data_IF_439773863196
#
_entry.id   IF_439773863196
#
_cell.length_a   1.000
_cell.length_b   1.000
_cell.length_c   1.000
_cell.angle_alpha   90.00
_cell.angle_beta   90.00
_cell.angle_gamma   90.00
#
_symmetry.space_group_name_H-M   'P 1'
#
loop_
_entity.id
_entity.type
_entity.pdbx_description
1 polymer ?
#
# COMPACT_ATOMS: atom_id res chain seq x y z
N UNK A 1 -28.97 -41.38 -42.66
CA UNK A 1 -29.96 -41.79 -42.83
C UNK A 1 -30.17 -41.77 -41.19
N UNK A 2 -30.95 -40.88 -40.76
CA UNK A 2 -31.74 -40.94 -39.50
C UNK A 2 -31.14 -41.73 -38.19
N UNK A 3 -31.06 -40.92 -36.82
CA UNK A 3 -31.38 -40.21 -36.48
C UNK A 3 -31.38 -40.61 -34.74
N UNK A 4 -30.80 -39.73 -34.15
CA UNK A 4 -30.91 -39.45 -32.47
C UNK A 4 -30.45 -38.55 -32.26
N UNK A 5 -31.36 -37.44 -32.04
CA UNK A 5 -31.51 -36.33 -31.23
C UNK A 5 -32.05 -36.44 -30.33
N UNK A 6 -31.90 -36.82 -28.78
CA UNK A 6 -33.12 -36.41 -27.56
C UNK A 6 -32.22 -36.45 -26.55
N UNK A 7 -31.54 -35.33 -26.09
CA UNK A 7 -30.60 -35.28 -24.67
C UNK A 7 -31.75 -34.45 -24.23
N UNK A 8 -32.25 -34.74 -23.13
CA UNK A 8 -33.24 -33.50 -22.18
C UNK A 8 -32.85 -34.55 -20.65
N UNK A 9 -32.41 -33.30 -20.13
CA UNK A 9 -31.47 -33.28 -18.79
C UNK A 9 -32.12 -33.92 -17.70
N UNK A 10 -31.43 -34.66 -17.44
CA UNK A 10 -31.60 -35.37 -15.42
C UNK A 10 -30.48 -34.62 -14.77
N UNK A 11 -31.50 -33.69 -14.17
CA UNK A 11 -30.98 -33.57 -12.46
C UNK A 11 -30.12 -34.07 -11.59
N UNK A 12 -28.90 -33.57 -11.66
CA UNK A 12 -28.22 -34.15 -10.75
C UNK A 12 -28.11 -34.26 -9.38
N UNK A 13 -29.45 -34.21 -9.23
CA UNK A 13 -30.04 -34.81 -7.81
C UNK A 13 -30.46 -36.43 -7.72
N UNK A 14 -30.00 -36.96 -7.91
CA UNK A 14 -30.48 -38.40 -7.69
C UNK A 14 -31.39 -38.81 -6.57
N UNK A 15 -32.59 -39.34 -6.86
CA UNK A 15 -33.28 -40.14 -6.08
C UNK A 15 -33.32 -41.05 -4.70
N UNK A 16 -31.81 -40.63 -4.26
CA UNK A 16 -31.11 -40.97 -2.85
C UNK A 16 -30.93 -40.12 -1.64
N UNK A 17 -32.14 -38.91 -2.01
CA UNK A 17 -31.84 -38.03 -0.91
C UNK A 17 -33.03 -37.95 0.29
N UNK A 18 -33.56 -39.58 0.40
CA UNK A 18 -34.77 -39.00 1.46
C UNK A 18 -35.03 -40.27 2.75
N UNK A 19 -33.86 -41.37 2.66
CA UNK A 19 -34.75 -42.71 2.91
C UNK A 19 -33.49 -43.13 4.51
N UNK A 20 -31.76 -42.84 4.67
CA UNK A 20 -31.11 -43.40 5.46
C UNK A 20 -30.19 -41.77 6.36
N UNK A 21 -31.41 -40.76 6.49
CA UNK A 21 -30.63 -39.33 7.41
C UNK A 21 -31.01 -39.78 8.72
N UNK A 22 -31.63 -40.57 9.20
CA UNK A 22 -31.86 -40.92 10.81
C UNK A 22 -30.61 -42.08 10.93
N UNK A 23 -29.46 -41.35 11.96
CA UNK A 23 -28.39 -42.12 12.70
C UNK A 23 -27.25 -42.16 12.87
N UNK A 24 -26.19 -41.01 11.55
CA UNK A 24 -25.26 -40.74 11.77
C UNK A 24 -24.71 -39.40 11.57
N UNK A 25 -25.41 -38.52 11.15
CA UNK A 25 -24.85 -37.16 11.62
C UNK A 25 -23.94 -36.72 12.46
N UNK A 26 -22.66 -36.64 12.64
CA UNK A 26 -21.62 -36.29 14.06
C UNK A 26 -22.51 -35.84 15.17
N UNK A 27 -21.99 -36.48 16.14
CA UNK A 27 -22.89 -35.92 17.44
C UNK A 27 -22.38 -34.28 17.53
N UNK A 28 -20.82 -34.15 17.06
CA UNK A 28 -20.27 -32.83 16.56
C UNK A 28 -20.63 -31.21 15.88
N UNK A 29 -21.59 -32.00 15.48
CA UNK A 29 -22.40 -30.55 14.93
C UNK A 29 -24.37 -30.55 15.73
N UNK A 30 -24.15 -30.92 16.53
CA UNK A 30 -25.31 -30.90 17.62
C UNK A 30 -25.09 -30.40 18.71
N UNK A 31 -25.35 -29.11 19.68
CA UNK A 31 -25.43 -28.89 20.81
C UNK A 31 -25.66 -30.23 21.61
N UNK A 32 -25.30 -30.54 23.46
CA UNK A 32 -26.14 -31.29 24.44
C UNK A 32 -27.09 -30.96 24.35
N UNK A 33 -28.36 -31.29 25.05
CA UNK A 33 -29.57 -30.86 25.15
C UNK A 33 -29.86 -31.62 25.75
N UNK A 34 -30.80 -31.99 26.88
CA UNK A 34 -32.20 -32.57 28.01
C UNK A 34 -32.92 -33.16 26.87
N UNK A 35 -32.82 -34.56 25.97
CA UNK A 35 -33.68 -34.63 24.78
C UNK A 35 -33.74 -34.03 24.16
N UNK A 36 -34.67 -34.23 22.28
CA UNK A 36 -34.63 -33.56 21.29
C UNK A 36 -34.94 -32.66 20.92
N UNK A 37 -35.52 -32.13 22.56
CA UNK A 37 -36.21 -30.65 22.19
C UNK A 37 -36.39 -29.77 23.85
N UNK A 38 -35.31 -30.33 24.54
CA UNK A 38 -34.69 -29.94 25.68
C UNK A 38 -33.91 -28.49 25.84
N UNK A 39 -33.77 -27.69 26.49
CA UNK A 39 -32.69 -26.84 26.41
C UNK A 39 -31.00 -27.32 26.56
N UNK A 40 -30.66 -26.30 25.86
CA UNK A 40 -29.04 -26.81 25.91
C UNK A 40 -28.49 -26.40 27.09
N UNK A 41 -27.58 -27.44 27.39
CA UNK A 41 -26.81 -27.81 28.75
C UNK A 41 -25.91 -26.56 28.80
N UNK A 42 -25.42 -25.83 30.09
CA UNK A 42 -24.27 -25.11 30.12
C UNK A 42 -22.86 -25.76 29.95
N UNK A 43 -22.74 -27.14 30.85
CA UNK A 43 -21.73 -28.39 30.43
C UNK A 43 -21.08 -28.34 28.99
N UNK A 44 -21.71 -28.18 28.10
CA UNK A 44 -21.82 -28.65 26.68
C UNK A 44 -20.36 -27.75 26.37
N UNK A 45 -19.43 -27.65 26.79
CA UNK A 45 -17.59 -27.30 26.38
C UNK A 45 -17.31 -27.10 25.21
N UNK A 46 -17.76 -28.15 24.38
CA UNK A 46 -17.72 -28.25 22.71
C UNK A 46 -18.18 -26.95 22.18
N UNK A 47 -19.57 -26.91 22.67
CA UNK A 47 -20.39 -26.02 21.77
C UNK A 47 -19.61 -24.17 22.10
N UNK A 48 -19.53 -23.98 23.29
CA UNK A 48 -18.75 -23.52 24.17
C UNK A 48 -17.03 -23.29 22.95
N UNK A 49 -16.88 -23.80 23.30
CA UNK A 49 -14.78 -23.22 22.66
C UNK A 49 -15.30 -23.31 21.64
N UNK A 50 -16.04 -23.97 20.28
CA UNK A 50 -16.57 -23.43 18.82
C UNK A 50 -17.04 -22.36 18.59
N UNK A 51 -18.08 -21.60 19.64
CA UNK A 51 -18.63 -20.49 19.70
C UNK A 51 -17.47 -19.64 19.79
N UNK A 52 -16.71 -20.00 21.22
CA UNK A 52 -15.61 -18.74 21.19
C UNK A 52 -14.20 -18.50 19.96
N UNK A 53 -14.21 -19.97 19.62
CA UNK A 53 -12.96 -19.99 18.50
C UNK A 53 -13.47 -19.21 17.16
N UNK A 54 -14.56 -18.97 16.94
CA UNK A 54 -15.50 -18.37 15.87
C UNK A 54 -15.03 -16.86 16.40
N UNK A 55 -15.64 -16.43 17.42
CA UNK A 55 -15.45 -14.81 17.94
C UNK A 55 -14.14 -13.97 18.01
N UNK A 56 -13.05 -15.50 17.90
CA UNK A 56 -11.60 -15.27 18.24
C UNK A 56 -10.82 -14.84 16.89
N UNK A 57 -11.48 -15.78 16.23
CA UNK A 57 -11.25 -15.31 14.22
C UNK A 57 -10.80 -14.08 14.25
N UNK A 58 -11.85 -13.49 14.18
CA UNK A 58 -11.67 -11.81 14.12
C UNK A 58 -10.67 -11.18 14.66
N UNK A 59 -9.10 -10.64 13.87
CA UNK A 59 -8.49 -9.57 14.52
C UNK A 59 -9.06 -7.93 14.45
N UNK A 60 -8.10 -7.80 15.22
CA UNK A 60 -7.94 -6.27 14.63
C UNK A 60 -7.91 -6.06 13.47
N UNK A 61 -8.30 -4.73 12.98
CA UNK A 61 -7.97 -4.56 10.75
C UNK A 61 -6.14 -3.84 11.94
N UNK A 62 -5.87 -3.74 10.71
CA UNK A 62 -4.27 -2.27 10.44
C UNK A 62 -5.53 -1.17 10.03
N UNK A 63 -4.58 -0.08 11.09
CA UNK A 63 -5.47 1.26 11.15
C UNK A 63 -5.50 2.00 9.86
N UNK A 64 -4.64 1.61 9.04
CA UNK A 64 -4.65 1.77 7.67
C UNK A 64 -4.01 0.89 6.63
N UNK A 65 -4.50 0.80 5.39
CA UNK A 65 -4.30 -0.50 4.56
C UNK A 65 -4.88 -1.80 4.67
N UNK A 66 -6.37 -1.60 5.33
CA UNK A 66 -6.81 -2.65 5.70
C UNK A 66 -7.57 -3.49 4.58
N UNK A 67 -7.94 -3.07 3.06
CA UNK A 67 -7.90 -4.11 2.34
C UNK A 67 -7.02 -4.37 1.27
N UNK A 68 -6.40 -5.40 1.45
CA UNK A 68 -5.49 -5.76 0.27
C UNK A 68 -5.06 -7.15 0.25
N UNK A 69 -4.38 -7.36 -0.48
CA UNK A 69 -4.05 -8.62 -1.35
C UNK A 69 -2.29 -9.13 -1.66
N UNK A 70 -1.99 -10.51 -1.06
CA UNK A 70 -0.85 -11.06 -0.68
C UNK A 70 -0.41 -12.11 -2.39
N UNK A 71 0.34 -11.83 -2.26
CA UNK A 71 1.45 -12.73 -3.50
C UNK A 71 2.77 -13.46 -3.18
N UNK A 72 3.56 -14.37 -3.27
CA UNK A 72 4.45 -14.56 -3.00
C UNK A 72 5.44 -15.01 -4.24
N UNK A 73 6.55 -15.11 -4.09
CA UNK A 73 7.48 -15.38 -4.84
C UNK A 73 9.26 -15.36 -4.89
N UNK A 74 9.80 -14.56 -5.51
CA UNK A 74 11.42 -14.09 -5.45
C UNK A 74 11.83 -12.97 -5.76
N UNK A 75 12.57 -12.23 -5.33
CA UNK A 75 13.42 -11.10 -5.75
C UNK A 75 15.00 -11.81 -6.36
N UNK A 76 15.40 -11.44 -7.73
CA UNK A 76 16.20 -11.99 -8.38
C UNK A 76 17.01 -10.29 -8.62
N UNK A 77 18.51 -10.71 -8.03
CA UNK A 77 19.43 -9.39 -8.31
C UNK A 77 19.98 -9.90 -9.64
N UNK A 78 20.19 -8.94 -10.28
CA UNK A 78 20.37 -8.92 -12.28
C UNK A 78 22.26 -7.91 -11.73
N UNK A 79 22.45 -6.68 -11.47
CA UNK A 79 23.17 -6.05 -11.19
C UNK A 79 23.36 -5.82 -9.76
N UNK A 80 24.47 -6.25 -9.50
CA UNK A 80 24.89 -6.46 -8.07
C UNK A 80 25.47 -4.75 -7.71
N UNK A 81 24.92 -4.44 -6.29
CA UNK A 81 25.25 -2.92 -5.82
C UNK A 81 26.19 -2.87 -4.98
N UNK A 82 27.43 -4.05 -4.47
CA UNK A 82 28.41 -4.24 -3.46
C UNK A 82 29.24 -2.51 -3.60
N UNK A 83 29.14 -1.66 -4.40
CA UNK A 83 29.81 -0.40 -4.74
C UNK A 83 29.19 0.67 -3.85
N UNK A 84 27.83 0.37 -3.97
CA UNK A 84 26.93 1.20 -3.02
C UNK A 84 26.17 0.57 -1.78
N UNK A 85 26.41 -0.48 -1.51
CA UNK A 85 25.56 -0.98 0.04
C UNK A 85 25.91 -2.43 -0.01
N UNK A 86 25.79 -2.47 1.28
CA UNK A 86 26.51 -4.26 2.17
C UNK A 86 25.22 -5.15 2.05
N UNK A 87 24.02 -4.36 1.86
CA UNK A 87 22.52 -5.28 1.83
C UNK A 87 23.02 -6.94 1.30
N UNK A 88 23.11 -8.07 1.95
CA UNK A 88 23.29 -9.41 1.90
C UNK A 88 22.69 -9.42 0.29
N UNK A 89 21.52 -9.84 -0.03
CA UNK A 89 20.94 -10.24 -1.22
C UNK A 89 20.79 -9.29 -2.41
N UNK A 90 21.78 -8.15 -2.50
CA UNK A 90 22.34 -7.64 -3.69
C UNK A 90 23.63 -7.63 -4.18
N UNK A 91 24.27 -8.62 -3.59
CA UNK A 91 26.03 -8.87 -3.41
C UNK A 91 26.26 -9.32 -4.95
N UNK A 92 25.59 -10.52 -5.41
CA UNK A 92 25.84 -11.58 -6.37
C UNK A 92 24.97 -11.03 -7.11
N UNK A 93 25.47 -11.28 -8.47
CA UNK A 93 24.03 -11.51 -9.92
C UNK A 93 23.34 -12.76 -9.72
N UNK A 94 22.18 -13.18 -9.96
CA UNK A 94 21.52 -13.94 -9.95
C UNK A 94 21.14 -14.52 -8.87
N UNK A 95 21.38 -13.84 -7.34
CA UNK A 95 21.01 -14.31 -6.32
C UNK A 95 19.25 -14.37 -6.18
N UNK A 96 18.70 -15.25 -5.63
CA UNK A 96 18.00 -15.36 -5.41
C UNK A 96 17.16 -15.48 -4.04
N UNK A 97 16.18 -14.39 -3.59
CA UNK A 97 15.51 -14.51 -2.30
C UNK A 97 13.96 -14.94 -2.38
N UNK A 98 13.13 -15.36 -1.46
CA UNK A 98 12.02 -15.26 -1.48
C UNK A 98 11.92 -14.28 -0.55
N UNK A 99 10.18 -13.55 -1.29
CA UNK A 99 9.60 -12.38 -1.40
C UNK A 99 8.28 -13.16 -0.41
N UNK A 100 7.46 -11.92 0.19
CA UNK A 100 6.35 -12.15 0.22
C UNK A 100 5.65 -10.37 -0.12
N UNK A 101 4.78 -9.81 -0.70
CA UNK A 101 4.20 -8.79 -1.41
C UNK A 101 2.93 -8.99 -0.73
N UNK A 102 2.21 -7.85 -0.29
CA UNK A 102 1.22 -7.13 -0.22
C UNK A 102 0.52 -5.88 -0.52
N UNK A 103 -0.05 -5.58 -1.72
CA UNK A 103 -0.94 -4.69 -2.40
C UNK A 103 -1.89 -4.41 -1.21
N UNK A 104 -2.20 -3.30 -1.60
CA UNK A 104 -3.09 -2.92 -0.37
C UNK A 104 -3.71 -1.21 -0.75
N UNK A 105 -5.15 -0.34 -0.42
CA UNK A 105 -5.96 0.46 -0.39
C UNK A 105 -5.65 1.41 1.15
N UNK A 106 -5.24 2.38 0.91
CA UNK A 106 -4.56 3.00 2.11
C UNK A 106 -5.82 3.51 3.19
N UNK A 107 -6.64 4.32 2.63
CA UNK A 107 -8.05 4.23 3.59
C UNK A 107 -8.97 3.95 3.05
N UNK A 108 -9.22 2.51 3.37
CA UNK A 108 -10.04 1.60 3.32
C UNK A 108 -10.91 0.81 4.62
N UNK A 109 -11.97 0.05 4.43
CA UNK A 109 -12.47 -0.90 5.32
C UNK A 109 -12.06 -2.43 4.09
N UNK A 110 -12.66 -3.08 4.63
CA UNK A 110 -12.43 -4.51 3.94
C UNK A 110 -13.28 -4.46 2.60
N UNK A 111 -14.65 -3.63 3.05
CA UNK A 111 -15.49 -3.52 2.15
C UNK A 111 -15.60 -2.39 0.58
N UNK A 112 -14.38 -1.63 0.67
CA UNK A 112 -13.55 -0.77 -0.12
C UNK A 112 -13.78 -1.32 -1.40
N UNK A 113 -14.35 -0.62 -2.62
CA UNK A 113 -13.91 -1.18 -4.14
C UNK A 113 -12.39 -1.20 -4.11
N UNK A 114 -12.32 -2.32 -4.88
CA UNK A 114 -10.67 -2.14 -5.52
C UNK A 114 -9.97 -0.70 -6.60
N UNK A 115 -11.08 -0.23 -7.25
CA UNK A 115 -11.29 0.38 -8.32
C UNK A 115 -11.28 2.24 -7.50
N UNK A 116 -11.91 2.08 -6.71
CA UNK A 116 -11.83 3.31 -5.88
C UNK A 116 -10.90 4.30 -6.00
N UNK A 117 -10.85 5.47 -6.28
CA UNK A 117 -9.68 6.50 -6.03
C UNK A 117 -8.97 6.32 -4.68
N UNK A 118 -7.74 6.31 -4.43
CA UNK A 118 -7.29 5.79 -3.24
C UNK A 118 -5.63 5.23 -3.57
N UNK A 119 -4.87 5.89 -2.34
CA UNK A 119 -3.76 4.88 -2.50
C UNK A 119 -3.51 3.27 -2.60
N UNK A 120 -2.87 3.25 -3.24
CA UNK A 120 -2.00 1.59 -3.74
C UNK A 120 -0.98 1.65 -2.52
N UNK A 121 -0.76 0.75 -1.40
CA UNK A 121 0.03 0.27 -0.78
C UNK A 121 1.07 -0.99 -1.66
N UNK A 122 2.09 -0.71 -1.39
CA UNK A 122 2.51 -1.76 -2.70
C UNK A 122 3.94 -2.66 -1.02
N UNK A 123 3.87 -3.14 -0.27
CA UNK A 123 4.71 -3.65 0.51
C UNK A 123 5.56 -5.28 0.27
N UNK A 124 6.73 -5.06 0.42
CA UNK A 124 7.56 -6.16 -0.33
C UNK A 124 8.53 -6.66 1.06
N UNK A 125 8.59 -8.09 1.60
CA UNK A 125 9.10 -7.82 2.67
C UNK A 125 10.44 -9.49 1.78
N UNK A 126 11.43 -9.14 1.93
CA UNK A 126 12.59 -10.12 1.61
C UNK A 126 13.23 -11.02 2.67
N UNK A 127 13.06 -12.32 2.55
CA UNK A 127 13.18 -13.43 3.54
C UNK A 127 14.88 -13.66 2.97
N UNK A 128 15.59 -13.19 3.88
CA UNK A 128 16.99 -13.28 3.36
C UNK A 128 17.77 -14.23 4.53
N UNK A 129 19.23 -14.59 4.15
CA UNK A 129 19.41 -15.55 5.31
C UNK A 129 20.11 -14.68 6.67
N UNK A 130 20.16 -13.46 6.20
CA UNK A 130 21.16 -12.63 7.36
C UNK A 130 19.62 -11.75 8.04
N UNK A 131 18.72 -12.27 7.63
CA UNK A 131 17.55 -11.48 8.31
C UNK A 131 16.45 -11.13 7.65
N UNK A 132 15.02 -10.14 7.68
CA UNK A 132 14.07 -9.90 7.17
C UNK A 132 14.33 -8.28 6.41
N UNK A 133 14.65 -8.18 5.61
CA UNK A 133 14.57 -7.01 4.89
C UNK A 133 12.61 -6.11 4.52
N UNK A 134 12.14 -5.62 4.93
CA UNK A 134 10.88 -4.86 4.38
C UNK A 134 10.87 -3.34 3.61
N UNK A 135 10.63 -3.47 2.48
CA UNK A 135 10.39 -2.42 1.57
C UNK A 135 8.96 -2.03 1.45
N UNK A 136 8.60 -0.85 2.36
CA UNK A 136 6.95 -0.05 1.89
C UNK A 136 7.01 1.16 1.01
N UNK A 137 6.32 0.27 -0.25
CA UNK A 137 6.28 1.38 -1.25
C UNK A 137 4.26 1.61 -1.32
N UNK A 138 4.46 3.08 -2.29
CA UNK A 138 3.57 3.33 -2.43
C UNK A 138 3.40 3.43 -4.02
N UNK A 139 2.68 3.14 -4.32
CA UNK A 139 2.20 3.29 -6.09
C UNK A 139 2.30 4.90 -6.28
N UNK A 140 1.81 5.90 -5.32
CA UNK A 140 1.57 7.34 -5.32
C UNK A 140 3.44 7.86 -5.27
N UNK A 141 4.65 8.87 -6.26
CA UNK A 141 5.64 8.97 -5.44
C UNK A 141 6.07 9.83 -4.35
N UNK A 142 4.89 10.41 -3.90
CA UNK A 142 5.26 11.63 -2.72
C UNK A 142 3.89 11.50 -2.05
N UNK A 143 4.06 11.89 -0.76
CA UNK A 143 3.12 11.79 0.52
C UNK A 143 2.07 13.06 0.45
N UNK A 144 1.07 13.20 1.31
CA UNK A 144 0.19 14.28 1.72
C UNK A 144 1.03 15.24 2.45
N UNK A 145 2.17 15.18 3.82
CA UNK A 145 2.72 15.81 4.18
C UNK A 145 4.47 15.25 4.51
N UNK A 146 4.81 16.37 4.84
CA UNK A 146 6.70 16.16 5.34
C UNK A 146 6.64 16.13 6.57
N UNK A 147 5.77 15.69 7.65
CA UNK A 147 6.07 15.38 8.98
C UNK A 147 5.06 14.51 9.54
N UNK A 148 5.76 13.41 10.54
CA UNK A 148 4.51 12.65 10.79
C UNK A 148 3.70 12.52 11.89
N UNK A 149 3.97 14.20 12.51
CA UNK A 149 3.03 14.71 13.46
C UNK A 149 1.16 14.95 13.04
N UNK A 150 1.57 15.61 11.42
CA UNK A 150 0.18 15.30 10.90
C UNK A 150 -0.29 14.13 10.17
N UNK A 151 0.26 12.99 9.96
CA UNK A 151 -0.11 12.04 9.74
C UNK A 151 -1.37 12.08 9.75
N UNK A 152 -1.96 11.66 11.32
CA UNK A 152 -3.10 11.64 11.77
C UNK A 152 -4.28 12.57 11.42
N UNK A 153 -3.83 13.63 11.06
CA UNK A 153 -4.27 15.03 10.64
C UNK A 153 -5.24 14.33 9.39
N UNK A 154 -4.26 13.98 8.19
CA UNK A 154 -4.49 13.31 6.71
C UNK A 154 -5.65 12.15 6.67
N UNK A 155 -5.52 11.32 7.62
CA UNK A 155 -5.78 9.86 7.82
C UNK A 155 -7.67 10.38 8.13
N UNK A 156 -7.28 11.00 9.27
CA UNK A 156 -9.16 11.76 9.97
C UNK A 156 -9.61 12.00 8.93
N UNK A 157 -8.83 12.98 8.29
CA UNK A 157 -9.54 13.73 6.77
C UNK A 157 -10.35 12.96 5.72
N UNK A 158 -9.47 12.10 5.50
CA UNK A 158 -9.79 11.46 4.73
C UNK A 158 -11.22 9.71 4.90
N UNK A 159 -11.16 9.78 6.16
CA UNK A 159 -12.07 8.89 6.89
C UNK A 159 -13.44 9.47 7.10
N UNK A 160 -14.15 8.38 7.48
CA UNK A 160 -15.75 8.76 7.53
C UNK A 160 -16.08 9.99 8.65
N UNK A 161 -17.00 10.43 8.78
CA UNK A 161 -17.34 11.39 9.37
C UNK A 161 -17.79 11.42 10.75
N UNK A 162 -16.77 11.63 11.55
CA UNK A 162 -17.41 10.97 13.13
C UNK A 162 -18.63 11.17 13.25
N UNK A 163 -19.51 12.14 12.48
CA UNK A 163 -20.78 12.81 13.27
C UNK A 163 -21.92 11.72 12.52
N UNK A 164 -22.15 11.09 11.29
CA UNK A 164 -22.60 10.46 10.72
C UNK A 164 -22.02 8.88 9.80
N UNK A 165 -20.62 8.84 9.73
CA UNK A 165 -20.08 7.92 9.30
C UNK A 165 -19.80 7.61 7.74
N UNK A 166 -20.75 8.88 6.89
CA UNK A 166 -20.41 9.32 5.76
C UNK A 166 -19.12 9.90 5.15
N UNK A 167 -18.31 9.96 4.02
CA UNK A 167 -17.73 10.65 3.35
C UNK A 167 -17.93 12.03 3.71
N UNK A 168 -16.82 12.81 3.80
CA UNK A 168 -17.26 14.25 3.52
C UNK A 168 -16.25 15.02 2.85
N UNK A 169 -16.52 15.89 1.65
CA UNK A 169 -15.21 16.36 0.76
C UNK A 169 -14.81 17.51 1.73
N UNK A 170 -15.96 18.18 2.06
CA UNK A 170 -15.26 19.07 3.15
C UNK A 170 -13.69 18.77 4.10
N UNK A 171 -14.08 17.74 5.01
CA UNK A 171 -13.03 17.22 5.81
C UNK A 171 -11.60 17.63 5.14
N UNK A 172 -11.90 16.23 3.43
CA UNK A 172 -10.36 16.57 2.76
C UNK A 172 -10.34 17.54 2.79
N UNK A 173 -11.06 18.53 1.69
CA UNK A 173 -10.44 20.14 1.10
C UNK A 173 -10.26 20.95 2.54
N UNK A 174 -10.32 20.61 3.81
CA UNK A 174 -10.49 21.38 4.67
C UNK A 174 -8.63 21.32 5.10
N UNK A 175 -8.21 20.18 5.05
CA UNK A 175 -7.25 20.00 5.80
C UNK A 175 -6.15 20.42 4.23
N UNK A 176 -6.59 19.80 2.91
CA UNK A 176 -5.74 20.35 1.49
C UNK A 176 -5.53 22.00 1.83
N UNK A 177 -7.19 22.58 2.26
CA UNK A 177 -6.62 24.43 2.50
C UNK A 177 -5.57 25.06 3.56
N UNK A 178 -5.14 23.85 4.24
CA UNK A 178 -3.91 24.20 5.58
C UNK A 178 -3.00 23.28 5.31
N UNK A 179 -3.03 22.42 4.28
CA UNK A 179 -1.59 21.90 4.01
C UNK A 179 -1.30 22.23 2.55
N UNK A 180 -0.58 23.02 2.66
CA UNK A 180 -0.07 23.40 1.04
C UNK A 180 0.71 22.22 0.18
N UNK A 181 1.56 21.69 1.56
CA UNK A 181 2.74 20.69 1.08
C UNK A 181 1.89 19.54 0.23
N UNK A 182 0.33 19.69 0.31
CA UNK A 182 -0.36 18.04 -0.17
C UNK A 182 -0.46 18.69 -1.48
N UNK A 183 -0.48 19.85 -1.86
CA UNK A 183 -0.71 19.61 -3.60
C UNK A 183 0.04 18.56 -4.27
N UNK A 184 1.24 18.54 -4.46
CA UNK A 184 1.59 17.71 -5.08
C UNK A 184 0.70 16.05 -5.26
N UNK A 185 0.52 15.41 -3.88
CA UNK A 185 -0.38 14.46 -3.55
C UNK A 185 -1.21 14.57 -3.87
N UNK A 186 -2.38 15.63 -3.62
CA UNK A 186 -3.41 15.48 -4.62
C UNK A 186 -3.71 15.91 -5.98
N UNK A 187 -2.61 15.78 -6.56
CA UNK A 187 -2.47 16.05 -8.34
C UNK A 187 -2.44 14.44 -8.79
N UNK A 188 -1.20 13.90 -7.97
CA UNK A 188 -0.99 12.35 -8.44
C UNK A 188 -2.53 12.06 -8.04
N UNK A 189 -3.20 11.98 -7.05
CA UNK A 189 -4.25 11.15 -6.17
C UNK A 189 -5.39 11.66 -7.33
N UNK A 190 -5.68 12.80 -7.89
CA UNK A 190 -7.08 13.31 -8.46
C UNK A 190 -6.46 12.89 -10.45
N UNK A 191 -5.46 12.84 -10.73
CA UNK A 191 -5.36 12.11 -11.78
C UNK A 191 -5.72 11.10 -12.52
N UNK A 192 -5.42 10.34 -13.45
CA UNK A 192 -5.87 8.90 -13.37
C UNK A 192 -4.79 7.46 -12.44
N UNK A 193 -3.61 8.25 -11.88
CA UNK A 193 -3.44 7.42 -11.40
C UNK A 193 -3.75 7.07 -10.15
N UNK A 194 -4.85 7.79 -9.42
CA UNK A 194 -5.60 7.47 -7.98
C UNK A 194 -6.56 5.98 -8.78
N UNK A 195 -6.97 5.61 -9.94
CA UNK A 195 -7.55 5.04 -9.57
C UNK A 195 -6.94 3.96 -11.10
N UNK A 196 -6.33 2.22 -10.20
CA UNK A 196 -6.21 1.17 -11.22
C UNK A 196 -6.81 0.27 -11.11
N UNK A 197 -6.85 -0.70 -11.83
CA UNK A 197 -7.74 -1.47 -12.12
C UNK A 197 -7.05 -2.78 -11.63
N UNK A 198 -6.36 -2.84 -12.07
CA UNK A 198 -5.28 -4.33 -11.56
C UNK A 198 -3.92 -3.99 -10.67
N UNK A 199 -3.67 -4.35 -9.89
CA UNK A 199 -2.48 -4.61 -8.73
C UNK A 199 -1.10 -4.77 -9.41
N UNK A 200 -0.81 -5.70 -11.26
CA UNK A 200 -0.04 -6.34 -12.13
C UNK A 200 0.68 -4.64 -12.78
N UNK A 201 -0.39 -3.88 -12.65
CA UNK A 201 0.53 -2.74 -13.24
C UNK A 201 0.24 -1.39 -12.60
N UNK A 202 0.91 -1.43 -11.49
CA UNK A 202 0.84 -0.30 -10.80
C UNK A 202 2.17 0.14 -10.36
N UNK A 203 2.59 1.07 -10.77
CA UNK A 203 4.22 0.88 -10.23
C UNK A 203 4.11 1.36 -8.46
N UNK A 204 5.87 1.01 -8.19
CA UNK A 204 5.64 1.11 -6.55
C UNK A 204 7.24 2.03 -6.12
N UNK A 205 7.00 3.11 -5.26
CA UNK A 205 8.15 4.38 -4.64
C UNK A 205 8.26 4.29 -3.55
N UNK A 206 9.23 4.00 -2.67
CA UNK A 206 9.57 3.91 -1.41
C UNK A 206 9.16 5.66 -0.91
N UNK A 207 9.06 6.48 -1.67
CA UNK A 207 8.37 8.05 -1.03
C UNK A 207 9.89 8.52 -0.14
N UNK A 208 9.72 8.31 0.73
CA UNK A 208 10.83 8.14 1.48
C UNK A 208 12.50 8.04 1.07
N UNK A 209 13.62 8.66 1.43
CA UNK A 209 14.79 8.90 1.18
C UNK A 209 15.30 7.85 2.06
N UNK A 210 16.12 6.77 1.64
CA UNK A 210 16.67 5.96 2.48
C UNK A 210 18.25 6.34 2.22
N UNK A 211 18.79 5.73 3.14
CA UNK A 211 20.60 5.47 3.23
C UNK A 211 21.12 4.00 2.87
N UNK A 212 22.29 3.97 1.97
CA UNK A 212 22.83 2.59 1.53
C UNK A 212 24.33 3.35 2.18
N UNK A 213 24.92 2.49 2.36
CA UNK A 213 26.35 2.03 3.28
C UNK A 213 27.20 1.14 2.55
N UNK A 214 28.08 1.23 2.01
CA UNK A 214 29.21 0.36 1.40
C UNK A 214 30.16 -0.22 2.24
N UNK A 215 31.05 -1.36 1.85
CA UNK A 215 32.06 -2.07 2.46
C UNK A 215 33.09 -0.77 3.37
N UNK A 216 33.40 0.05 2.55
CA UNK A 216 33.88 1.34 2.74
C UNK A 216 33.27 2.47 3.97
N UNK A 217 32.51 2.20 4.44
CA UNK A 217 31.33 3.43 4.95
C UNK A 217 31.03 4.33 4.29
N UNK A 218 30.97 4.31 2.85
CA UNK A 218 30.77 5.61 2.22
C UNK A 218 29.07 5.11 2.18
N UNK A 219 28.53 6.66 2.27
CA UNK A 219 27.05 6.66 2.26
C UNK A 219 26.35 7.15 0.97
N UNK A 220 25.04 6.70 0.55
CA UNK A 220 24.68 7.40 -0.52
C UNK A 220 23.15 7.62 -0.02
N UNK A 221 22.22 8.47 -0.50
CA UNK A 221 21.03 8.65 -0.16
C UNK A 221 20.40 7.88 -1.19
N UNK A 222 19.42 6.98 -1.46
CA UNK A 222 18.69 6.48 -1.97
C UNK A 222 17.23 5.74 -1.95
N UNK A 223 16.49 5.82 -3.35
CA UNK A 223 15.09 5.91 -3.77
C UNK A 223 14.79 4.76 -4.11
N UNK A 224 14.12 4.43 -4.25
CA UNK A 224 13.46 3.06 -4.16
C UNK A 224 12.31 2.72 -5.68
N UNK A 225 12.17 2.13 -6.73
CA UNK A 225 11.09 1.98 -7.50
C UNK A 225 11.04 0.84 -7.84
N UNK A 226 9.84 0.53 -8.21
CA UNK A 226 9.19 -1.00 -8.50
C UNK A 226 8.53 -0.39 -10.11
N UNK A 227 8.88 -0.93 -11.06
CA UNK A 227 8.56 -1.19 -12.52
C UNK A 227 7.44 -2.34 -12.86
N UNK A 228 6.23 -2.38 -13.32
CA UNK A 228 5.73 -3.56 -13.80
C UNK A 228 6.36 -4.11 -14.89
N UNK A 229 6.81 -5.31 -15.39
CA UNK A 229 7.51 -5.31 -16.58
C UNK A 229 5.98 -5.57 -17.48
N UNK A 230 4.92 -5.73 -17.31
CA UNK A 230 3.94 -5.31 -18.38
C UNK A 230 3.20 -4.31 -18.28
N UNK A 231 3.86 -3.19 -18.21
CA UNK A 231 3.96 -1.89 -17.67
C UNK A 231 2.98 -1.03 -16.93
N UNK A 232 2.98 0.46 -16.56
CA UNK A 232 2.05 0.93 -16.20
C UNK A 232 0.88 1.11 -16.81
N UNK A 233 -0.46 1.00 -15.84
CA UNK A 233 -2.27 1.25 -16.49
C UNK A 233 -3.25 1.56 -15.42
N UNK A 234 -3.88 2.75 -15.43
CA UNK A 234 -4.38 3.42 -14.57
C UNK A 234 -6.15 3.63 -15.81
N UNK A 235 -7.10 3.40 -14.84
CA UNK A 235 -8.06 3.68 -15.47
C UNK A 235 -9.09 5.07 -15.19
N UNK A 236 -9.68 5.63 -15.85
CA UNK A 236 -10.64 6.85 -15.64
C UNK A 236 -11.50 6.63 -14.04
N UNK A 237 -12.54 7.69 -13.59
CA UNK A 237 -13.00 7.94 -12.75
C UNK A 237 -14.22 6.83 -12.96
N UNK A 238 -14.75 7.13 -14.55
CA UNK A 238 -16.05 6.92 -15.11
C UNK A 238 -15.97 5.26 -14.95
N UNK A 239 -14.87 4.62 -15.53
CA UNK A 239 -14.36 3.58 -15.40
C UNK A 239 -14.24 2.32 -13.95
N UNK A 240 -13.40 3.21 -13.12
CA UNK A 240 -13.67 3.04 -11.82
C UNK A 240 -15.19 2.75 -10.85
N UNK A 241 -15.72 3.82 -11.41
CA UNK A 241 -17.17 3.50 -10.95
C UNK A 241 -18.01 2.37 -10.87
N UNK A 242 -18.00 2.08 -12.26
CA UNK A 242 -18.62 1.02 -13.32
C UNK A 242 -17.93 -0.67 -12.69
N UNK A 243 -16.71 -0.54 -12.69
CA UNK A 243 -15.91 -1.51 -12.16
C UNK A 243 -16.20 -1.81 -11.18
N UNK A 244 -16.37 -0.57 -9.72
CA UNK A 244 -16.62 -0.77 -8.28
C UNK A 244 -18.36 -1.26 -8.03
N UNK A 245 -18.89 -1.47 -8.90
CA UNK A 245 -20.25 -1.81 -8.84
C UNK A 245 -20.74 -2.97 -9.62
N UNK A 246 -19.64 -3.43 -10.72
CA UNK A 246 -19.94 -4.86 -10.81
C UNK A 246 -18.82 -6.03 -10.14
N UNK A 247 -17.98 -5.43 -9.44
CA UNK A 247 -17.24 -6.23 -8.75
C UNK A 247 -15.80 -5.54 -7.63
N UNK A 248 -16.68 -5.44 -6.55
CA UNK A 248 -15.50 -4.64 -5.96
C UNK A 248 -14.21 -4.59 -5.22
N UNK A 249 -14.34 -6.43 -5.69
CA UNK A 249 -12.93 -7.58 -5.66
C UNK A 249 -12.11 -7.50 -7.10
N UNK A 250 -11.93 -6.36 -8.11
CA UNK A 250 -11.36 -6.92 -8.91
C UNK A 250 -9.70 -6.68 -9.13
N UNK A 251 -9.76 -5.57 -8.52
CA UNK A 251 -7.81 -5.36 -8.43
C UNK A 251 -7.21 -7.03 -7.99
N UNK A 252 -7.76 -7.48 -6.88
CA UNK A 252 -7.18 -8.68 -6.16
C UNK A 252 -7.84 -9.79 -6.87
N UNK A 253 -8.81 -9.94 -7.36
CA UNK A 253 -9.46 -11.22 -8.45
C UNK A 253 -8.22 -11.27 -9.63
N UNK A 254 -7.92 -10.10 -9.94
CA UNK A 254 -7.12 -10.10 -11.40
C UNK A 254 -5.77 -10.76 -10.94
N UNK A 255 -4.61 -10.26 -9.72
CA UNK A 255 -3.94 -10.71 -9.15
C UNK A 255 -3.89 -12.21 -9.40
N UNK A 256 -4.78 -12.66 -8.03
CA UNK A 256 -5.23 -14.20 -8.21
C UNK A 256 -5.02 -14.60 -9.27
N UNK A 257 -5.93 -14.68 -10.03
CA UNK A 257 -6.66 -15.63 -11.18
C UNK A 257 -5.08 -15.40 -12.12
N UNK A 258 -4.38 -14.70 -12.44
CA UNK A 258 -2.76 -14.22 -13.19
C UNK A 258 -2.11 -15.37 -12.36
N UNK A 259 -2.32 -15.26 -11.18
CA UNK A 259 -1.10 -16.51 -10.86
C UNK A 259 -1.67 -17.60 -10.65
N UNK A 260 -3.18 -18.10 -10.19
CA UNK A 260 -3.49 -19.33 -10.33
C UNK A 260 -3.59 -20.11 -11.69
N UNK A 261 -3.28 -18.98 -13.05
CA UNK A 261 -3.47 -19.24 -14.40
C UNK A 261 -1.87 -19.82 -15.06
N UNK A 262 -0.89 -19.71 -13.81
CA UNK A 262 0.43 -20.13 -14.20
C UNK A 262 1.01 -18.56 -15.03
N UNK A 263 0.33 -17.56 -15.12
CA UNK A 263 0.67 -16.48 -15.22
C UNK A 263 1.56 -15.50 -14.09
N UNK A 264 3.06 -15.15 -14.16
CA UNK A 264 3.75 -14.36 -13.15
C UNK A 264 3.21 -13.27 -12.99
N UNK A 265 3.58 -12.52 -11.94
CA UNK A 265 3.41 -10.86 -12.15
C UNK A 265 4.90 -10.17 -11.87
N UNK A 266 5.67 -9.96 -12.79
CA UNK A 266 6.59 -9.79 -12.84
C UNK A 266 7.13 -7.99 -12.69
N UNK A 267 8.17 -7.21 -11.89
CA UNK A 267 8.41 -5.97 -11.26
C UNK A 267 10.24 -6.07 -11.22
N UNK A 268 10.39 -4.62 -12.44
CA UNK A 268 11.60 -4.50 -11.94
C UNK A 268 11.80 -3.57 -10.69
N UNK A 269 13.34 -3.67 -10.09
CA UNK A 269 13.59 -2.87 -9.16
C UNK A 269 14.63 -1.80 -9.62
N UNK A 270 14.57 -1.00 -9.37
CA UNK A 270 15.47 0.19 -9.69
C UNK A 270 15.65 1.47 -8.45
N UNK A 271 16.74 1.51 -8.72
CA UNK A 271 16.75 2.93 -7.36
C UNK A 271 17.58 4.31 -8.57
N UNK A 272 17.25 5.79 -7.74
CA UNK A 272 18.32 6.80 -8.08
C UNK A 272 19.14 6.61 -6.66
N UNK A 273 20.17 7.25 -6.93
CA UNK A 273 21.59 7.75 -5.80
C UNK A 273 21.90 9.06 -5.85
N UNK A 274 21.99 9.62 -4.50
CA UNK A 274 22.57 10.97 -4.74
C UNK A 274 23.10 11.13 -3.04
N UNK A 275 24.56 11.79 -3.64
CA UNK A 275 25.32 12.31 -2.81
C UNK A 275 24.41 13.10 -1.71
N UNK A 276 24.78 12.62 -0.11
CA UNK A 276 24.45 13.62 0.87
C UNK A 276 24.68 14.99 0.28
N UNK A 277 26.09 15.08 0.28
CA UNK A 277 26.75 17.10 -0.29
C UNK A 277 25.85 17.85 -1.38
N UNK A 278 25.06 16.87 -2.06
CA UNK A 278 24.08 17.37 -3.09
C UNK A 278 22.58 18.13 -2.62
N UNK A 279 22.43 18.22 -1.04
CA UNK A 279 21.21 18.76 -0.32
C UNK A 279 21.77 20.11 -0.60
N UNK A 280 22.57 20.65 -0.34
CA UNK A 280 22.98 21.67 -0.33
C UNK A 280 22.71 22.46 -1.57
N UNK A 281 22.62 22.32 -2.56
CA UNK A 281 22.56 22.26 -4.34
C UNK A 281 21.35 22.39 -4.60
N UNK A 282 20.60 21.52 -3.75
CA UNK A 282 19.13 21.24 -4.55
C UNK A 282 17.82 22.47 -4.25
N UNK A 283 16.79 23.02 -4.82
CA UNK A 283 16.20 23.82 -4.46
C UNK A 283 15.02 23.41 -3.55
N UNK A 284 14.83 22.29 -3.75
CA UNK A 284 14.25 21.29 -2.54
C UNK A 284 14.82 20.40 -1.55
N UNK A 285 14.28 19.90 -0.42
CA UNK A 285 15.04 19.43 0.40
C UNK A 285 14.63 17.51 -0.11
N UNK A 286 15.99 17.15 -0.54
CA UNK A 286 15.93 15.64 -0.78
C UNK A 286 15.27 14.51 0.30
N UNK A 287 14.87 14.90 1.33
CA UNK A 287 14.19 14.36 2.52
C UNK A 287 12.82 14.39 2.87
N UNK A 288 12.58 15.36 2.15
CA UNK A 288 11.03 15.79 2.08
C UNK A 288 9.90 14.84 0.80
N UNK A 289 9.45 14.34 1.96
CA UNK A 289 8.09 13.38 0.93
C UNK A 289 7.18 13.55 -0.15
N UNK A 290 7.11 15.11 -0.01
CA UNK A 290 6.20 15.60 -0.73
C UNK A 290 7.01 16.17 -2.36
N UNK A 291 8.07 15.45 -2.15
CA UNK A 291 9.42 15.65 -3.40
C UNK A 291 9.55 14.69 -4.10
N UNK A 292 9.70 14.85 -5.17
CA UNK A 292 10.32 13.52 -6.23
C UNK A 292 11.61 13.89 -6.30
N UNK A 293 12.93 12.89 -7.16
CA UNK A 293 13.90 13.45 -7.24
C UNK A 293 14.32 13.94 -9.08
N UNK A 294 14.66 14.75 -9.81
CA UNK A 294 14.38 14.62 -11.06
C UNK A 294 15.61 13.80 -11.85
N UNK A 295 14.66 12.48 -12.79
CA UNK A 295 15.57 11.01 -13.14
C UNK A 295 16.27 11.98 -14.21
N UNK A 296 16.32 13.23 -14.48
CA UNK A 296 17.70 13.69 -15.79
C UNK A 296 18.62 13.61 -14.94
N UNK A 297 18.80 14.19 -13.35
CA UNK A 297 19.28 14.32 -12.30
C UNK A 297 20.31 13.11 -11.63
N UNK A 298 19.27 12.54 -11.69
CA UNK A 298 19.42 10.90 -10.56
C UNK A 298 18.22 10.19 -11.13
N UNK A 299 19.57 9.76 -12.40
CA UNK A 299 18.91 8.42 -13.40
C UNK A 299 18.34 6.93 -12.39
N UNK A 300 17.42 6.35 -13.17
CA UNK A 300 16.86 5.05 -12.77
C UNK A 300 18.07 4.17 -12.83
N UNK A 301 18.72 3.64 -11.73
CA UNK A 301 20.05 2.32 -11.85
C UNK A 301 19.01 1.48 -11.57
N UNK A 302 18.71 0.27 -12.83
CA UNK A 302 18.63 -1.34 -12.72
C UNK A 302 19.14 -2.04 -11.63
N UNK A 303 18.52 -2.72 -10.88
CA UNK A 303 18.96 -3.33 -9.51
C UNK A 303 19.09 -5.12 -10.53
N UNK A 304 17.34 -5.48 -10.32
CA UNK A 304 17.01 -7.13 -10.55
C UNK A 304 15.74 -6.86 -10.15
N UNK A 305 14.95 -8.26 -10.29
CA UNK A 305 13.55 -8.16 -11.07
C UNK A 305 13.06 -9.25 -9.55
N UNK A 306 11.96 -8.78 -10.08
CA UNK A 306 10.73 -9.90 -8.55
C UNK A 306 9.95 -10.33 -9.66
N UNK A 307 9.70 -11.65 -9.02
CA UNK A 307 8.62 -12.23 -9.90
C UNK A 307 7.55 -13.14 -8.70
N UNK A 308 6.19 -12.61 -9.02
CA UNK A 308 5.25 -13.41 -8.14
C UNK A 308 4.57 -14.48 -8.52
N UNK A 309 4.93 -15.84 -7.91
CA UNK A 309 3.83 -17.18 -8.72
C UNK A 309 3.46 -17.88 -8.13
N UNK A 310 3.53 -17.32 -6.67
CA UNK A 310 2.80 -18.23 -5.68
C UNK A 310 1.59 -17.37 -4.87
N UNK A 311 0.26 -18.26 -5.04
CA UNK A 311 -0.92 -17.16 -4.27
C UNK A 311 -0.95 -17.19 -3.06
N UNK A 312 -1.43 -16.94 -2.12
CA UNK A 312 -1.74 -17.36 -0.78
C UNK A 312 -2.48 -18.68 -0.56
N UNK A 313 -2.15 -19.93 0.34
CA UNK A 313 -2.90 -20.63 0.86
C UNK A 313 -4.01 -20.87 2.00
N UNK A 314 -3.50 -19.65 2.87
CA UNK A 314 -4.72 -18.96 3.81
C UNK A 314 -4.38 -17.73 3.85
N UNK A 315 -5.27 -17.03 3.51
CA UNK A 315 -5.48 -15.62 3.40
C UNK A 315 -5.28 -15.07 4.85
N UNK A 316 -5.94 -15.27 5.79
CA UNK A 316 -5.68 -14.99 7.41
C UNK A 316 -4.32 -15.20 7.97
N UNK A 317 -3.43 -16.06 7.88
CA UNK A 317 -2.37 -16.73 8.17
C UNK A 317 -1.36 -15.86 7.24
N UNK A 318 -1.43 -15.75 5.95
CA UNK A 318 -0.26 -15.02 5.45
C UNK A 318 -0.44 -13.46 4.71
N UNK A 319 -1.83 -13.54 4.30
CA UNK A 319 -1.89 -11.64 4.27
C UNK A 319 -2.64 -11.04 5.62
N UNK A 320 -3.36 -11.76 6.35
CA UNK A 320 -3.85 -10.49 6.81
C UNK A 320 -2.77 -10.78 8.47
N UNK A 321 -2.29 -11.39 8.77
CA UNK A 321 -1.40 -11.46 9.79
C UNK A 321 0.31 -11.20 9.01
N UNK A 322 0.44 -10.94 8.42
CA UNK A 322 1.67 -10.06 7.58
C UNK A 322 1.95 -8.69 8.36
N UNK A 323 3.19 -8.48 8.88
CA UNK A 323 3.90 -7.38 9.68
C UNK A 323 4.45 -6.99 8.56
N UNK A 324 4.79 -5.74 8.84
CA UNK A 324 5.28 -5.08 7.69
C UNK A 324 6.43 -4.02 8.50
N UNK A 325 7.74 -3.52 8.83
CA UNK A 325 7.77 -2.47 9.63
C UNK A 325 9.31 -1.47 8.69
N UNK A 326 9.45 -0.38 8.83
CA UNK A 326 10.57 0.19 7.32
C UNK A 326 11.41 -0.30 8.21
N UNK A 327 11.76 -0.56 9.84
CA UNK A 327 12.75 -0.82 10.37
C UNK A 327 13.13 -1.98 10.55
N UNK A 328 12.65 -3.07 9.74
CA UNK A 328 13.46 -4.27 9.57
C UNK A 328 14.48 -4.01 7.57
N UNK A 329 15.33 -4.00 8.57
CA UNK A 329 16.80 -3.05 7.39
C UNK A 329 17.54 -4.26 7.69
N UNK A 330 18.71 -4.58 6.76
CA UNK A 330 19.60 -5.39 6.95
C UNK A 330 20.91 -4.20 6.69
N UNK A 331 22.06 -4.85 7.45
CA UNK A 331 23.59 -4.48 7.26
C UNK A 331 23.75 -3.88 6.14
N UNK A 332 23.89 -2.72 5.79
CA UNK A 332 24.06 -1.83 4.45
C UNK A 332 22.75 -0.89 4.20
N UNK A 333 21.89 -0.84 4.90
CA UNK A 333 20.68 -0.15 4.58
C UNK A 333 20.56 0.81 5.96
N UNK A 334 20.24 1.90 5.96
CA UNK A 334 19.92 2.65 7.34
C UNK A 334 18.30 3.42 6.70
N UNK A 335 17.84 4.15 8.07
CA UNK A 335 17.02 5.18 7.97
C UNK A 335 17.97 6.41 7.41
N UNK A 336 17.23 7.09 6.92
CA UNK A 336 17.82 8.73 6.67
C UNK A 336 17.07 9.56 7.50
N UNK A 337 17.85 10.67 7.74
CA UNK A 337 16.79 11.85 8.44
C UNK A 337 15.45 12.79 8.46
N UNK A 338 14.65 11.82 7.14
CA UNK A 338 13.33 11.91 6.47
C UNK A 338 12.72 11.81 7.94
N UNK A 339 11.84 13.04 8.44
CA UNK A 339 11.35 13.00 9.39
C UNK A 339 9.96 12.18 9.35
N UNK A 340 9.53 11.70 8.24
CA UNK A 340 8.42 10.74 7.96
C UNK A 340 8.84 9.28 8.26
N UNK A 341 10.04 8.74 7.91
CA UNK A 341 10.74 7.65 7.51
C UNK A 341 10.71 7.62 9.11
N UNK A 342 11.04 8.32 10.23
CA UNK A 342 11.86 8.63 11.36
C UNK A 342 10.43 8.04 12.36
N UNK A 343 9.51 8.95 12.18
CA UNK A 343 8.24 8.43 12.61
C UNK A 343 7.69 6.92 12.36
N UNK A 344 7.73 6.86 11.35
CA UNK A 344 6.97 5.23 10.89
C UNK A 344 7.71 4.32 11.17
N UNK A 345 9.24 4.24 11.36
CA UNK A 345 10.42 3.06 11.83
C UNK A 345 9.67 3.28 13.61
N UNK A 346 9.17 4.17 14.31
CA UNK A 346 9.14 3.65 15.83
C UNK A 346 7.51 2.90 15.64
N UNK A 347 6.36 3.64 15.14
CA UNK A 347 5.19 3.59 15.29
C UNK A 347 4.37 1.60 14.61
N UNK A 348 5.19 1.10 13.37
CA UNK A 348 5.14 0.09 12.55
C UNK A 348 5.14 -0.95 14.13
N UNK A 349 5.92 -1.48 14.18
CA UNK A 349 6.02 -2.57 15.12
C UNK A 349 4.76 -2.60 16.19
N UNK A 350 4.71 -1.37 17.13
CA UNK A 350 3.57 -1.38 18.18
C UNK A 350 2.33 -1.43 17.66
N UNK A 351 1.62 -0.87 16.01
CA UNK A 351 0.78 -1.26 15.83
C UNK A 351 0.39 -2.74 15.31
N UNK A 352 1.45 -3.42 14.83
CA UNK A 352 1.20 -4.72 14.97
C UNK A 352 1.13 -5.80 16.32
N UNK A 353 1.87 -5.05 17.30
CA UNK A 353 1.64 -5.53 18.98
C UNK A 353 0.02 -5.38 19.39
N UNK A 354 -0.64 -4.21 19.09
CA UNK A 354 -1.70 -3.94 19.76
C UNK A 354 -2.77 -5.04 18.39
N UNK A 355 -2.45 -5.23 17.49
CA UNK A 355 -3.10 -6.19 16.12
C UNK A 355 -3.71 -7.46 15.80
N UNK A 356 -2.10 -8.15 16.13
CA UNK A 356 -1.95 -9.30 16.19
C UNK A 356 -1.21 -9.63 18.08
N UNK A 357 -0.88 -9.09 18.64
CA UNK A 357 0.02 -9.78 19.40
C UNK A 357 1.47 -9.33 20.21
N UNK A 358 1.87 -9.59 20.94
CA UNK A 358 3.26 -8.93 21.33
C UNK A 358 4.51 -10.42 20.38
N UNK A 359 3.37 -11.36 20.86
CA UNK A 359 4.36 -12.39 19.73
C UNK A 359 4.25 -12.65 18.08
N UNK A 360 3.54 -11.08 17.71
CA UNK A 360 3.48 -11.07 15.99
C UNK A 360 4.66 -11.79 14.86
N UNK A 361 5.60 -11.87 15.61
CA UNK A 361 7.10 -12.03 15.05
C UNK A 361 7.35 -13.31 15.30
N UNK A 362 6.69 -14.35 15.99
CA UNK A 362 6.93 -15.79 16.10
C UNK A 362 5.82 -16.62 14.86
N UNK A 363 5.09 -15.91 14.26
CA UNK A 363 3.85 -15.90 13.24
C UNK A 363 4.96 -16.47 11.95
N UNK A 364 5.22 -17.59 11.19
CA UNK A 364 5.61 -18.16 10.32
C UNK A 364 5.55 -17.21 9.27
N UNK A 365 4.60 -16.54 8.94
CA UNK A 365 4.87 -15.59 7.66
C UNK A 365 5.78 -14.23 8.69
N UNK A 366 6.00 -13.74 9.75
CA UNK A 366 6.83 -12.82 10.25
C UNK A 366 8.34 -13.20 10.74
N UNK A 367 8.55 -14.30 10.62
CA UNK A 367 9.29 -14.90 11.85
C UNK A 367 10.98 -14.51 11.05
N UNK A 368 11.64 -14.68 11.84
CA UNK A 368 13.21 -14.71 11.26
C UNK A 368 13.69 -15.18 12.61
N UNK A 369 14.51 -16.45 11.95
CA UNK A 369 15.68 -17.70 12.42
C UNK A 369 16.26 -16.55 13.42
N UNK A 370 16.05 -17.39 15.05
CA UNK A 370 16.77 -16.35 16.10
C UNK A 370 16.79 -15.40 15.98
N UNK A 371 15.72 -14.63 16.18
CA UNK A 371 15.83 -12.91 16.35
C UNK A 371 15.59 -13.03 17.75
N UNK A 372 15.90 -11.21 18.04
CA UNK A 372 15.77 -11.36 19.45
C UNK A 372 15.98 -9.37 19.67
N UNK A 373 15.48 -8.32 20.11
CA UNK A 373 15.59 -7.51 20.17
C UNK A 373 16.95 -6.79 20.13
N UNK A 374 17.82 -7.55 20.65
CA UNK A 374 19.49 -7.07 20.62
C UNK A 374 20.00 -7.46 18.91
N UNK A 375 19.18 -8.32 18.10
CA UNK A 375 19.58 -8.39 16.68
C UNK A 375 19.02 -7.20 15.92
N UNK A 376 17.88 -6.57 16.03
CA UNK A 376 17.56 -5.51 15.21
C UNK A 376 18.63 -4.52 14.74
N UNK A 377 18.90 -4.49 13.48
CA UNK A 377 19.80 -3.32 13.02
C UNK A 377 18.78 -2.16 12.93
N UNK A 378 19.36 -1.22 13.44
CA UNK A 378 18.66 0.43 13.69
C UNK A 378 19.35 1.43 12.48
N UNK A 379 20.47 1.35 12.79
CA UNK A 379 21.36 2.33 11.84
C UNK A 379 22.60 2.02 11.76
N UNK A 380 23.22 1.11 11.73
CA UNK A 380 24.85 0.46 11.65
C UNK A 380 25.33 1.57 12.65
N UNK A 381 26.48 2.27 12.39
CA UNK A 381 27.55 2.99 13.35
C UNK A 381 26.84 4.48 13.09
N UNK A 382 25.80 4.62 12.87
CA UNK A 382 24.95 5.98 12.90
C UNK A 382 26.32 7.00 12.24
N UNK A 383 25.54 8.67 12.39
CA UNK A 383 26.53 9.79 12.07
C UNK A 383 26.91 10.56 13.48
N UNK A 384 28.07 11.47 13.89
CA UNK A 384 27.65 12.07 14.58
C UNK A 384 26.77 13.22 14.50
N UNK A 385 26.01 13.95 15.12
CA UNK A 385 24.96 15.14 14.74
C UNK A 385 25.15 16.21 15.79
N UNK A 386 25.08 17.48 15.90
CA UNK A 386 25.18 18.41 16.94
C UNK A 386 24.01 19.26 16.46
N UNK A 387 23.35 19.96 17.76
CA UNK A 387 22.99 20.99 16.78
C UNK A 387 21.44 21.52 18.14
N UNK A 388 20.59 22.38 17.92
CA UNK A 388 19.59 22.31 18.99
C UNK A 388 18.56 21.68 19.02
N UNK A 389 17.81 21.31 20.17
CA UNK A 389 16.50 20.23 20.11
C UNK A 389 15.05 21.56 20.11
N UNK A 390 14.54 21.21 18.99
CA UNK A 390 13.63 22.49 18.41
C UNK A 390 12.45 21.34 17.63
N UNK A 391 11.78 22.11 17.76
CA UNK A 391 10.05 21.18 16.76
C UNK A 391 10.03 22.79 15.78
N UNK A 392 10.59 22.56 14.68
CA UNK A 392 10.39 23.35 13.35
C UNK A 392 10.23 22.83 12.30
N UNK A 393 9.41 23.63 11.03
CA UNK A 393 9.29 22.98 10.02
C UNK A 393 10.74 22.95 9.15
N UNK A 394 10.81 22.17 8.42
CA UNK A 394 12.42 22.04 6.97
C UNK A 394 12.33 23.63 6.73
N UNK A 395 13.31 23.81 5.83
CA UNK A 395 13.90 25.59 5.53
C UNK A 395 13.11 25.13 3.83
N UNK A 396 13.27 24.16 3.22
CA UNK A 396 12.90 24.50 1.62
C UNK A 396 11.32 24.08 1.72
N UNK A 397 10.38 25.10 1.83
CA UNK A 397 9.16 24.43 1.73
C UNK A 397 8.29 24.77 0.51
N UNK A 398 9.11 24.78 -0.93
CA UNK A 398 8.44 25.02 -2.17
C UNK A 398 7.51 23.95 -2.11
N UNK A 399 6.13 24.34 -2.53
CA UNK A 399 4.61 23.49 -2.34
C UNK A 399 4.19 23.37 -3.85
N UNK A 400 5.02 24.20 -4.68
CA UNK A 400 4.04 24.45 -5.88
C UNK A 400 5.00 24.16 -7.22
N UNK A 401 6.36 24.29 -7.47
CA UNK A 401 7.27 23.89 -8.70
C UNK A 401 6.87 22.24 -9.00
N UNK A 402 7.16 21.21 -8.14
CA UNK A 402 7.10 19.86 -8.71
C UNK A 402 5.61 19.99 -8.95
N UNK A 403 4.85 20.24 -8.14
CA UNK A 403 3.48 20.30 -8.83
C UNK A 403 2.99 20.21 -10.28
N UNK A 404 3.33 21.62 -10.71
CA UNK A 404 3.89 22.74 -11.71
C UNK A 404 4.52 21.60 -12.65
N UNK A 405 5.09 21.02 -12.90
CA UNK A 405 6.32 19.97 -13.33
C UNK A 405 5.57 18.81 -13.70
N UNK A 406 4.94 18.72 -13.00
CA UNK A 406 3.92 17.32 -12.78
C UNK A 406 2.75 17.24 -13.73
N UNK A 407 2.44 18.64 -13.51
CA UNK A 407 1.14 18.93 -14.40
C UNK A 407 1.33 19.47 -16.10
N UNK A 408 2.66 20.13 -16.29
CA UNK A 408 2.86 20.51 -17.49
C UNK A 408 3.49 19.56 -18.26
N UNK A 409 3.85 17.64 -18.15
CA UNK A 409 4.07 16.74 -18.29
C UNK A 409 2.64 15.83 -18.63
N UNK A 410 1.50 16.12 -18.33
CA UNK A 410 0.47 15.53 -18.39
C UNK A 410 -0.19 15.82 -20.15
N UNK A 411 -0.68 15.12 -20.74
CA UNK A 411 -1.47 14.95 -21.58
C UNK A 411 -2.50 15.87 -21.55
N UNK A 412 -3.36 16.21 -22.89
CA UNK A 412 -4.08 17.13 -23.49
C UNK A 412 -6.06 16.54 -22.45
N UNK A 413 -5.65 14.68 -22.38
CA UNK A 413 -7.03 14.16 -22.00
C UNK A 413 -6.80 13.54 -20.56
N UNK A 414 -5.58 13.58 -20.29
CA UNK A 414 -5.60 13.57 -18.70
C UNK A 414 -5.14 14.82 -17.75
N UNK A 415 -5.17 15.83 -18.37
CA UNK A 415 -5.67 17.53 -18.03
C UNK A 415 -7.02 17.49 -17.78
N UNK A 416 -7.79 17.27 -18.71
CA UNK A 416 -9.60 17.14 -18.32
C UNK A 416 -9.88 16.35 -17.63
N UNK A 417 -9.14 14.88 -17.29
CA UNK A 417 -9.39 13.75 -16.36
C UNK A 417 -9.43 14.60 -15.18
N UNK A 418 -8.45 15.19 -14.91
CA UNK A 418 -7.73 15.82 -13.65
C UNK A 418 -8.64 16.83 -13.11
N UNK A 419 -8.93 18.06 -14.03
CA UNK A 419 -10.07 19.11 -13.75
C UNK A 419 -11.53 18.58 -13.62
N UNK A 420 -11.37 17.63 -14.54
CA UNK A 420 -12.88 16.92 -14.10
C UNK A 420 -12.99 16.06 -12.94
N UNK A 421 -12.07 15.77 -12.32
CA UNK A 421 -12.15 14.53 -11.21
C UNK A 421 -12.05 15.90 -9.66
N UNK A 422 -11.54 17.03 -9.91
CA UNK A 422 -11.10 17.68 -9.03
C UNK A 422 -12.49 18.61 -8.84
N UNK A 423 -12.63 18.95 -9.89
CA UNK A 423 -14.23 19.60 -9.83
C UNK A 423 -15.35 19.06 -8.99
N UNK A 424 -15.70 17.68 -9.30
CA UNK A 424 -16.17 17.03 -8.71
C UNK A 424 -16.93 17.16 -7.07
N UNK A 425 -15.43 17.22 -6.51
CA UNK A 425 -15.60 17.35 -5.19
C UNK A 425 -15.55 18.62 -4.52
N UNK A 426 -14.79 19.49 -5.62
CA UNK A 426 -14.98 21.10 -4.92
C UNK A 426 -16.16 21.63 -5.40
N UNK A 427 -17.22 21.38 -5.58
CA UNK A 427 -18.33 21.51 -6.04
C UNK A 427 -19.04 21.81 -4.92
N UNK A 428 -18.76 20.72 -3.61
CA UNK A 428 -19.86 19.95 -2.85
C UNK A 428 -19.42 20.69 -1.49
N UNK A 429 -18.21 21.50 -1.73
CA UNK A 429 -17.46 22.05 -0.49
C UNK A 429 -17.71 23.79 -0.36
N UNK A 430 -17.24 23.96 0.67
CA UNK A 430 -17.86 25.50 1.33
C UNK A 430 -17.01 26.25 0.11
N UNK A 431 -17.48 27.46 -0.02
CA UNK A 431 -16.60 28.42 -0.80
C UNK A 431 -16.07 29.16 -0.30
N UNK A 432 -15.59 28.92 1.21
CA UNK A 432 -14.11 29.41 1.70
C UNK A 432 -13.32 28.62 1.39
N UNK A 433 -13.39 27.37 1.41
CA UNK A 433 -12.40 26.16 1.27
C UNK A 433 -12.34 26.16 -0.11
N UNK A 434 -13.05 26.32 -1.25
CA UNK A 434 -12.72 26.20 -2.32
C UNK A 434 -11.99 27.46 -3.16
N UNK A 435 -12.51 28.36 -2.53
CA UNK A 435 -11.39 29.99 -2.89
C UNK A 435 -9.91 29.75 -2.25
N UNK A 436 -9.58 28.89 -1.17
CA UNK A 436 -8.46 28.85 -0.71
C UNK A 436 -7.67 28.03 -1.70
N UNK A 437 -8.07 26.66 -1.93
CA UNK A 437 -7.71 25.50 -2.79
C UNK A 437 -7.50 25.69 -4.49
N UNK A 438 -8.12 26.54 -4.97
CA UNK A 438 -8.35 27.10 -6.52
C UNK A 438 -6.95 28.38 -6.30
N UNK A 439 -6.71 28.68 -5.57
CA UNK A 439 -5.59 29.50 -5.01
C UNK A 439 -4.36 28.54 -5.53
N UNK A 440 -4.41 27.59 -4.58
CA UNK A 440 -3.03 27.13 -4.77
C UNK A 440 -3.11 26.14 -6.12
N UNK A 441 -4.26 25.89 -6.84
CA UNK A 441 -4.09 25.39 -8.22
C UNK A 441 -3.79 26.15 -9.32
N UNK A 442 -4.40 27.81 -8.77
CA UNK A 442 -3.90 29.00 -9.42
C UNK A 442 -2.06 28.94 -9.65
N UNK A 443 -1.61 29.14 -8.48
CA UNK A 443 -0.07 28.95 -8.30
C UNK A 443 0.54 27.53 -9.22
N UNK A 444 -0.21 26.31 -9.69
CA UNK A 444 0.12 25.35 -9.94
C UNK A 444 0.21 25.59 -11.60
N UNK A 445 -0.81 26.25 -11.68
CA UNK A 445 -1.00 26.74 -13.34
C UNK A 445 -2.68 27.27 -13.44
N UNK A 446 -2.61 28.47 -14.02
CA UNK A 446 -3.56 29.12 -14.78
C UNK A 446 -4.65 28.07 -15.28
N UNK A 447 -3.74 27.48 -16.24
CA UNK A 447 -4.69 26.60 -17.58
C UNK A 447 -5.27 25.41 -16.39
N UNK A 448 -4.80 25.07 -15.19
CA UNK A 448 -5.52 24.11 -14.60
C UNK A 448 -6.80 24.31 -13.63
N UNK A 449 -6.69 25.64 -13.08
CA UNK A 449 -7.28 26.48 -12.68
C UNK A 449 -8.49 26.73 -13.53
N UNK A 450 -8.13 27.12 -14.93
CA UNK A 450 -9.62 27.52 -15.80
C UNK A 450 -10.00 26.15 -15.83
N UNK A 451 -9.58 25.14 -16.48
CA UNK A 451 -10.13 23.60 -16.97
C UNK A 451 -11.27 23.45 -15.51
N UNK A 452 -10.50 23.39 -14.33
CA UNK A 452 -11.24 23.34 -13.36
C UNK A 452 -12.48 23.88 -13.61
N UNK A 453 -12.46 25.44 -13.07
CA UNK A 453 -13.50 26.40 -13.58
C UNK A 453 -14.68 26.07 -14.15
N UNK A 454 -13.98 25.57 -15.58
CA UNK A 454 -15.24 25.35 -16.84
C UNK A 454 -15.45 24.07 -16.38
N UNK A 455 -15.28 22.80 -15.52
CA UNK A 455 -15.57 21.77 -15.07
C UNK A 455 -16.91 21.99 -14.41
N UNK A 456 -16.30 22.51 -13.07
CA UNK A 456 -17.59 22.70 -12.56
C UNK A 456 -18.72 23.84 -12.82
N UNK A 457 -18.71 24.45 -14.07
CA UNK A 457 -19.71 25.69 -14.53
C UNK A 457 -20.98 23.87 -15.30
N UNK A 458 -20.44 23.11 -15.62
CA UNK A 458 -20.41 22.13 -16.19
C UNK A 458 -21.47 21.14 -15.53
N UNK A 459 -21.17 20.62 -14.36
CA UNK A 459 -21.77 19.77 -13.35
C UNK A 459 -22.85 20.57 -12.83
#
# INVERSE_FOLDING_TARGET
MNENYDKQGQSLLGNDFNENRERNEQATLHSQTVGSRGPVLEQDSVLHETLQQFIHEKILERPVHVKGFGAFGYFQTIYPMSEHTKLSFLQHSNEKVPVMVRFSLAVSTKGTPDTSRNVRGFSTKFYTKEGIFDLLCNHIPVFSVRDPMRFSETIHALSPSPKNNLLDPNRFWSFVAKAPESIHFVLHLYSDAGTAKSLRHIPGHSVNTYVWRNAEGNRKYVKYHWYPFEGVQFITSEEAIKLAAENPDYSGKDLYDAIANGKPVEYGLYVQLMDPKDEAHLSYDPLDDTKVWDEKVYPLIPIGKMVLNKNPENYMEEVEKVAFSPSNLLDGAELSDDKMLQGRANIYSDSQRRRIGPEFRKLMINQQKNWTPAKQITSGNGRYVEGKLERTSITKQDDFTQPSEFYAKLKLIEKEHLAKNLAGDLKVISDDIRKVVLGYFHKVSADLTAKIESALQKI
#
